data_IF_548985073957
#
_entry.id   IF_548985073957
#
_cell.length_a   1.000
_cell.length_b   1.000
_cell.length_c   1.000
_cell.angle_alpha   90.00
_cell.angle_beta   90.00
_cell.angle_gamma   90.00
#
_symmetry.space_group_name_H-M   'P 1'
#
loop_
_entity.id
_entity.type
_entity.pdbx_description
1 polymer ?
#
# COMPACT_ATOMS: atom_id res chain seq x y z
N UNK A 1 3.70 -11.58 -21.06
CA UNK A 1 4.59 -11.13 -19.81
C UNK A 1 3.93 -12.04 -18.99
N UNK A 2 4.77 -12.90 -18.28
CA UNK A 2 4.17 -13.38 -17.00
C UNK A 2 4.81 -12.89 -15.45
N UNK A 3 3.33 -13.03 -14.63
CA UNK A 3 3.69 -12.33 -13.33
C UNK A 3 2.94 -13.68 -12.29
N UNK A 4 3.27 -13.05 -11.24
CA UNK A 4 2.55 -13.64 -9.72
C UNK A 4 2.22 -12.86 -9.01
N UNK A 5 0.59 -12.97 -9.31
CA UNK A 5 -0.17 -12.27 -8.06
C UNK A 5 -0.90 -12.50 -6.78
N UNK A 6 -1.09 -11.37 -5.68
CA UNK A 6 -1.66 -12.03 -4.48
C UNK A 6 -2.69 -13.10 -4.37
N UNK A 7 -3.06 -13.78 -3.45
CA UNK A 7 -4.60 -14.30 -3.54
C UNK A 7 -4.51 -14.02 -1.75
N UNK A 8 -5.88 -14.09 -1.65
CA UNK A 8 -6.84 -14.28 0.09
C UNK A 8 -7.14 -14.88 -0.03
N UNK A 9 -6.64 -15.74 1.29
CA UNK A 9 -7.49 -17.31 1.21
C UNK A 9 -8.66 -17.42 1.92
N UNK A 10 -9.58 -18.04 1.23
CA UNK A 10 -10.85 -18.23 1.91
C UNK A 10 -10.89 -18.87 3.38
N UNK A 11 -11.43 -17.88 4.18
CA UNK A 11 -11.77 -18.55 5.77
C UNK A 11 -12.77 -19.66 5.48
N UNK A 12 -12.03 -21.08 6.05
CA UNK A 12 -12.93 -22.22 6.27
C UNK A 12 -13.55 -22.02 7.72
N UNK A 13 -14.72 -22.20 7.64
CA UNK A 13 -15.56 -22.20 8.87
C UNK A 13 -15.15 -23.27 9.89
N UNK A 14 -15.12 -22.64 10.75
CA UNK A 14 -14.72 -23.19 12.73
C UNK A 14 -15.78 -22.56 13.40
N UNK A 15 -16.30 -23.66 14.59
CA UNK A 15 -16.86 -22.96 15.62
C UNK A 15 -16.60 -21.81 16.32
N UNK A 16 -17.88 -21.08 16.79
CA UNK A 16 -17.17 -20.04 17.76
C UNK A 16 -16.52 -20.21 18.61
N UNK A 17 -15.22 -19.58 18.90
CA UNK A 17 -14.62 -18.85 20.12
C UNK A 17 -14.88 -17.70 20.90
N UNK A 18 -15.32 -17.79 22.03
CA UNK A 18 -16.12 -16.52 22.70
C UNK A 18 -14.77 -15.61 22.76
N UNK A 19 -14.43 -14.73 21.77
CA UNK A 19 -13.69 -13.88 22.29
C UNK A 19 -14.25 -12.81 22.78
N UNK A 20 -13.76 -11.97 23.95
CA UNK A 20 -14.23 -10.64 24.44
C UNK A 20 -13.98 -9.76 23.56
N UNK A 21 -15.38 -8.67 22.96
CA UNK A 21 -15.54 -8.05 22.18
C UNK A 21 -14.28 -6.46 22.40
N UNK A 22 -13.40 -6.61 22.30
CA UNK A 22 -12.43 -5.94 22.31
C UNK A 22 -12.46 -5.13 20.88
N UNK A 23 -13.66 -3.56 21.26
CA UNK A 23 -13.73 -3.10 19.93
C UNK A 23 -12.39 -2.49 19.21
N UNK A 24 -12.16 -2.83 18.04
CA UNK A 24 -11.13 -2.81 17.48
C UNK A 24 -10.37 -1.23 17.24
N UNK A 25 -9.72 -0.25 17.62
CA UNK A 25 -9.65 0.98 18.04
C UNK A 25 -9.71 2.03 16.82
N UNK A 26 -9.32 0.76 15.91
CA UNK A 26 -9.26 1.98 14.60
C UNK A 26 -10.66 2.10 13.84
N UNK A 27 -11.64 1.05 14.15
CA UNK A 27 -13.14 1.64 13.17
C UNK A 27 -13.80 2.56 13.51
N UNK A 28 -13.56 3.54 14.31
CA UNK A 28 -14.13 4.67 15.38
C UNK A 28 -13.42 5.71 14.82
N UNK A 29 -11.95 5.90 14.14
CA UNK A 29 -10.91 6.97 13.62
C UNK A 29 -11.27 7.62 12.65
N UNK A 30 -12.50 8.79 12.64
CA UNK A 30 -12.70 9.92 11.92
C UNK A 30 -11.58 10.92 11.58
N UNK A 31 -10.74 10.83 10.61
CA UNK A 31 -9.78 12.21 10.71
C UNK A 31 -10.75 13.36 9.15
N UNK A 32 -11.30 14.41 9.89
CA UNK A 32 -11.59 15.47 9.06
C UNK A 32 -11.33 15.63 8.13
N UNK A 33 -11.58 15.89 6.71
CA UNK A 33 -10.98 16.21 5.28
C UNK A 33 -9.96 17.14 5.48
N UNK A 34 -10.33 18.29 6.40
CA UNK A 34 -9.11 19.68 6.25
C UNK A 34 -8.00 19.28 6.87
N UNK A 35 -7.89 17.95 7.72
CA UNK A 35 -6.45 17.45 8.55
C UNK A 35 -5.39 16.92 7.46
N UNK A 36 -6.14 16.37 6.33
CA UNK A 36 -5.30 15.38 5.09
C UNK A 36 -4.42 17.18 4.13
N UNK A 37 -3.05 16.42 3.81
CA UNK A 37 -2.28 16.97 3.27
C UNK A 37 -2.87 17.33 1.74
N UNK A 38 -2.74 18.21 1.03
CA UNK A 38 -3.65 18.19 -0.23
C UNK A 38 -2.11 18.52 -1.17
N UNK A 39 -0.65 19.17 -0.53
CA UNK A 39 0.02 19.27 -1.40
C UNK A 39 1.33 18.93 -0.19
N UNK A 40 2.30 18.91 -0.83
CA UNK A 40 3.80 18.76 0.16
C UNK A 40 3.97 19.70 1.13
N UNK A 41 4.95 19.59 1.62
CA UNK A 41 4.97 20.83 3.34
C UNK A 41 6.53 21.39 2.60
N UNK A 42 7.04 21.41 1.41
CA UNK A 42 7.71 22.16 0.58
C UNK A 42 6.98 23.37 -0.01
N UNK A 43 5.46 23.21 -0.27
CA UNK A 43 4.69 24.00 -0.95
C UNK A 43 4.34 24.71 -0.07
N UNK A 44 4.08 24.68 1.32
CA UNK A 44 3.48 25.28 2.27
C UNK A 44 3.85 26.05 2.87
N UNK A 45 5.08 25.88 3.30
CA UNK A 45 6.33 26.49 4.09
C UNK A 45 7.57 26.33 4.19
N UNK A 46 8.58 26.59 4.73
CA UNK A 46 10.13 27.03 4.79
C UNK A 46 11.15 25.86 3.98
N UNK A 47 9.97 24.76 4.32
CA UNK A 47 10.89 23.11 3.73
C UNK A 47 10.35 21.90 4.13
N UNK A 48 10.85 20.51 3.38
CA UNK A 48 9.81 19.73 3.70
C UNK A 48 9.84 19.46 5.50
N UNK A 49 10.76 19.65 6.21
CA UNK A 49 10.96 19.46 7.24
C UNK A 49 9.95 20.67 8.27
N UNK A 50 9.19 21.18 7.85
CA UNK A 50 8.20 22.02 8.03
C UNK A 50 7.05 21.23 8.53
N UNK A 51 6.83 20.41 9.18
CA UNK A 51 5.74 19.47 9.46
C UNK A 51 6.06 19.38 10.93
N UNK A 52 4.74 18.72 11.41
CA UNK A 52 4.71 18.09 12.89
C UNK A 52 5.38 16.75 13.08
N UNK A 53 6.23 16.38 14.20
CA UNK A 53 6.15 15.03 14.43
C UNK A 53 5.26 14.44 15.61
N UNK A 54 5.01 13.51 15.61
CA UNK A 54 4.19 12.75 16.79
C UNK A 54 5.01 11.36 17.24
N UNK A 55 5.76 11.94 18.46
CA UNK A 55 6.54 10.35 18.82
C UNK A 55 6.08 9.94 20.11
N UNK A 56 5.55 8.34 19.99
CA UNK A 56 5.66 8.26 21.11
C UNK A 56 6.65 7.06 21.55
N UNK A 57 6.46 6.34 23.64
CA UNK A 57 7.23 6.08 23.66
C UNK A 57 6.26 4.53 24.46
N UNK A 58 5.88 3.76 24.08
CA UNK A 58 4.86 2.40 24.66
C UNK A 58 4.19 3.56 24.52
N UNK A 59 2.78 3.82 25.86
CA UNK A 59 1.57 4.53 26.03
C UNK A 59 1.54 6.24 26.16
N UNK A 60 3.25 6.67 26.13
CA UNK A 60 3.82 7.94 26.23
C UNK A 60 3.38 9.00 24.64
N UNK A 61 2.83 10.15 24.83
CA UNK A 61 2.78 10.18 23.76
C UNK A 61 3.12 11.74 23.71
N UNK A 62 4.00 12.47 22.48
CA UNK A 62 4.83 13.26 22.88
C UNK A 62 4.51 14.15 20.93
N UNK A 63 4.69 15.60 21.27
CA UNK A 63 4.24 16.17 20.07
C UNK A 63 5.29 17.05 19.81
N UNK A 64 6.23 17.13 18.32
CA UNK A 64 7.55 17.64 18.16
C UNK A 64 7.53 18.58 16.57
N UNK A 65 8.37 19.04 16.60
CA UNK A 65 8.62 19.06 14.83
C UNK A 65 10.06 18.37 14.27
N UNK A 66 9.50 18.50 13.69
CA UNK A 66 10.47 16.92 12.46
C UNK A 66 11.74 17.44 12.68
N UNK A 67 12.51 18.94 12.37
CA UNK A 67 13.73 19.05 12.93
C UNK A 67 14.20 18.81 14.38
N UNK A 68 13.61 18.90 15.11
CA UNK A 68 13.79 18.04 16.26
C UNK A 68 14.17 16.33 16.39
N UNK A 69 13.88 15.84 14.95
CA UNK A 69 13.95 14.23 14.83
C UNK A 69 15.59 13.70 15.81
N UNK A 70 16.59 14.29 15.00
CA UNK A 70 17.98 13.88 15.77
C UNK A 70 18.15 14.06 17.21
N UNK A 71 17.12 14.63 17.86
CA UNK A 71 17.21 14.62 19.71
C UNK A 71 15.97 13.28 20.04
N UNK A 72 15.36 12.88 19.00
CA UNK A 72 14.68 11.21 19.45
C UNK A 72 15.34 10.26 19.26
N UNK A 73 16.41 10.30 18.81
CA UNK A 73 17.40 8.96 18.42
C UNK A 73 18.36 9.25 19.24
N UNK A 74 19.00 7.67 19.54
CA UNK A 74 19.90 7.26 20.35
C UNK A 74 21.27 7.00 19.00
N UNK A 75 22.48 7.34 19.68
CA UNK A 75 23.55 6.84 19.55
C UNK A 75 23.84 5.37 19.66
N UNK A 76 23.90 4.82 17.92
CA UNK A 76 23.99 3.14 17.65
C UNK A 76 22.44 2.92 17.19
N UNK A 77 21.63 4.03 16.81
CA UNK A 77 20.64 3.67 16.30
C UNK A 77 20.90 3.67 14.70
N UNK A 78 19.99 2.87 13.95
CA UNK A 78 20.05 2.63 12.44
C UNK A 78 19.01 3.70 12.02
N UNK A 79 19.11 4.34 11.04
CA UNK A 79 18.29 5.37 10.11
C UNK A 79 18.37 4.45 8.72
N UNK A 80 17.53 3.25 8.57
CA UNK A 80 17.10 2.69 7.25
C UNK A 80 16.09 3.81 6.37
N UNK A 81 16.61 4.35 5.48
CA UNK A 81 16.09 5.27 4.44
C UNK A 81 15.35 3.93 3.09
N UNK A 82 14.27 4.42 2.71
CA UNK A 82 13.95 3.80 1.57
C UNK A 82 14.19 4.91 0.35
N UNK A 83 15.19 4.43 -0.52
CA UNK A 83 15.28 5.40 -1.66
C UNK A 83 15.25 5.03 -2.70
N UNK A 84 14.15 4.07 -2.71
CA UNK A 84 13.59 3.37 -4.09
C UNK A 84 12.44 4.85 -5.56
N UNK A 85 13.14 4.84 -6.46
CA UNK A 85 12.03 5.67 -7.33
C UNK A 85 10.71 5.38 -7.22
N UNK A 86 9.78 5.94 -7.07
CA UNK A 86 8.32 5.79 -7.64
C UNK A 86 8.23 5.90 -8.99
N UNK A 87 8.36 4.75 -9.47
CA UNK A 87 7.91 4.19 -10.54
C UNK A 87 6.77 4.28 -10.82
N UNK A 88 6.34 4.95 -11.84
CA UNK A 88 4.73 5.00 -12.31
C UNK A 88 4.37 3.60 -12.82
N UNK A 89 4.54 2.73 -11.63
CA UNK A 89 3.88 0.94 -11.33
C UNK A 89 2.35 0.40 -11.80
N UNK A 90 1.82 1.64 -12.08
CA UNK A 90 0.45 1.06 -12.41
C UNK A 90 0.02 1.27 -13.74
N UNK A 91 -0.55 0.51 -14.30
CA UNK A 91 -0.80 0.09 -15.54
C UNK A 91 -2.60 -0.06 -15.98
N UNK A 92 -3.34 0.92 -16.13
CA UNK A 92 -4.69 0.07 -16.65
C UNK A 92 -4.75 -0.91 -17.72
N UNK A 93 -5.79 -1.87 -17.03
CA UNK A 93 -5.76 -3.16 -17.75
C UNK A 93 -7.18 -3.66 -17.36
N UNK A 94 -7.69 -4.53 -18.31
CA UNK A 94 -8.89 -5.41 -18.15
C UNK A 94 -8.66 -7.16 -18.31
N UNK A 95 -9.42 -7.21 -17.14
CA UNK A 95 -9.38 -9.31 -16.99
C UNK A 95 -10.91 -9.76 -17.32
N UNK A 96 -11.15 -10.30 -18.13
CA UNK A 96 -13.05 -11.01 -18.65
C UNK A 96 -13.64 -9.72 -18.94
N UNK A 97 -13.35 -8.80 -19.78
CA UNK A 97 -13.84 -7.24 -20.21
C UNK A 97 -13.44 -6.29 -18.70
N UNK A 98 -13.76 -6.41 -17.18
CA UNK A 98 -13.60 -5.60 -16.19
C UNK A 98 -12.07 -4.75 -15.91
N UNK A 99 -12.63 -3.50 -15.88
CA UNK A 99 -11.71 -2.74 -15.51
C UNK A 99 -10.62 -3.20 -14.33
N UNK A 100 -9.23 -2.94 -14.35
CA UNK A 100 -8.36 -3.29 -13.22
C UNK A 100 -7.09 -2.43 -13.28
N UNK A 101 -6.50 -2.20 -12.35
CA UNK A 101 -4.90 -1.19 -12.17
C UNK A 101 -4.25 -2.48 -11.82
N UNK A 102 -2.91 -2.79 -12.36
CA UNK A 102 -1.93 -3.37 -12.35
C UNK A 102 -0.85 -3.11 -11.60
N UNK A 103 -0.51 -2.81 -10.21
CA UNK A 103 0.24 -2.37 -9.62
C UNK A 103 1.50 -3.49 -9.80
N UNK A 104 2.67 -2.58 -10.26
CA UNK A 104 4.07 -4.04 -10.71
C UNK A 104 5.06 -3.49 -9.23
N UNK A 105 5.67 -4.33 -8.76
CA UNK A 105 6.40 -4.17 -7.56
C UNK A 105 7.90 -4.48 -8.44
N UNK A 106 8.27 -6.15 -8.14
CA UNK A 106 9.17 -6.59 -8.30
C UNK A 106 9.51 -7.29 -9.45
N UNK A 107 10.28 -7.36 -10.58
CA UNK A 107 10.58 -8.16 -11.25
C UNK A 107 11.79 -9.32 -10.87
N UNK A 108 11.57 -10.29 -10.04
CA UNK A 108 12.45 -11.31 -9.91
C UNK A 108 13.46 -11.94 -10.86
N UNK A 109 14.29 -12.63 -10.32
CA UNK A 109 15.76 -13.30 -11.57
C UNK A 109 15.29 -14.14 -12.30
N UNK A 110 13.90 -15.18 -12.27
CA UNK A 110 13.53 -15.55 -13.02
C UNK A 110 12.72 -14.49 -14.24
N UNK A 111 12.61 -13.01 -14.08
CA UNK A 111 12.00 -12.61 -15.47
C UNK A 111 10.82 -12.37 -15.08
N UNK A 112 9.63 -12.70 -13.80
CA UNK A 112 8.49 -12.91 -13.70
C UNK A 112 8.51 -11.42 -12.80
N UNK A 113 7.23 -10.88 -13.01
CA UNK A 113 6.75 -9.45 -12.31
C UNK A 113 6.00 -10.33 -10.70
N UNK A 114 5.88 -9.30 -9.90
CA UNK A 114 5.68 -9.40 -8.59
C UNK A 114 4.43 -8.38 -9.52
N UNK A 115 3.11 -8.44 -9.06
CA UNK A 115 2.02 -7.81 -9.18
C UNK A 115 0.90 -7.84 -8.35
N UNK A 116 0.55 -6.94 -7.84
CA UNK A 116 -0.98 -6.56 -7.36
C UNK A 116 -2.14 -6.16 -8.32
N UNK A 117 -3.25 -6.85 -8.41
CA UNK A 117 -4.43 -6.18 -9.16
C UNK A 117 -5.21 -5.83 -7.88
N UNK A 118 -5.83 -4.54 -8.12
CA UNK A 118 -6.61 -3.52 -7.74
C UNK A 118 -7.72 -2.99 -8.98
N UNK A 119 -8.80 -3.16 -8.44
CA UNK A 119 -10.06 -2.37 -9.15
C UNK A 119 -10.00 -0.98 -8.66
N UNK A 120 -10.71 -0.08 -9.88
CA UNK A 120 -10.33 1.38 -9.88
C UNK A 120 -11.44 1.75 -8.64
N UNK A 121 -11.44 2.63 -7.87
CA UNK A 121 -11.94 3.42 -7.34
C UNK A 121 -12.59 5.06 -7.29
N UNK A 122 -13.11 5.01 -6.15
CA UNK A 122 -13.37 6.58 -6.53
C UNK A 122 -12.68 7.55 -6.40
N UNK A 123 -12.54 8.76 -7.09
CA UNK A 123 -11.64 10.05 -6.85
C UNK A 123 -9.87 9.55 -7.26
N UNK A 124 -9.88 8.65 -7.87
CA UNK A 124 -8.37 7.79 -8.23
C UNK A 124 -7.72 7.29 -7.38
N UNK A 125 -8.61 6.88 -6.19
CA UNK A 125 -7.90 5.85 -5.51
C UNK A 125 -8.25 4.52 -6.21
N UNK A 126 -7.11 3.19 -5.48
CA UNK A 126 -7.90 1.81 -5.97
C UNK A 126 -8.14 1.09 -4.67
N UNK A 127 -8.76 0.29 -5.04
CA UNK A 127 -8.98 -1.06 -4.23
C UNK A 127 -8.44 -2.56 -4.70
N UNK A 128 -8.27 -3.18 -3.26
CA UNK A 128 -7.35 -4.37 -3.53
C UNK A 128 -8.15 -5.20 -4.27
N UNK A 129 -8.09 -6.32 -4.97
CA UNK A 129 -8.97 -7.08 -5.79
C UNK A 129 -8.44 -8.23 -5.85
N UNK A 130 -8.76 -9.67 -5.23
CA UNK A 130 -8.37 -10.68 -5.76
C UNK A 130 -7.23 -11.21 -6.73
N UNK A 131 -7.04 -11.59 -7.44
CA UNK A 131 -5.94 -12.39 -8.30
C UNK A 131 -7.18 -13.06 -9.26
N UNK A 132 -7.06 -13.12 -10.85
CA UNK A 132 -7.69 -13.94 -11.58
C UNK A 132 -7.20 -15.72 -11.09
N UNK A 133 -7.44 -16.80 -11.46
CA UNK A 133 -7.13 -17.72 -11.22
C UNK A 133 -5.55 -17.86 -11.88
N UNK A 134 -4.97 -18.95 -11.70
CA UNK A 134 -3.62 -19.41 -12.57
C UNK A 134 -4.58 -19.28 -14.04
N UNK A 135 -3.13 -19.08 -14.70
CA UNK A 135 -3.56 -18.61 -16.34
C UNK A 135 -4.63 -17.31 -16.41
N UNK A 136 -5.15 -16.66 -15.97
CA UNK A 136 -6.16 -15.49 -16.19
C UNK A 136 -4.99 -14.69 -16.77
N UNK A 137 -5.18 -13.97 -17.92
CA UNK A 137 -4.94 -12.75 -18.89
C UNK A 137 -5.74 -11.44 -18.42
N UNK A 138 -4.59 -10.86 -18.15
CA UNK A 138 -4.69 -9.30 -18.17
C UNK A 138 -4.10 -8.39 -19.02
N UNK A 139 -5.35 -7.90 -20.03
CA UNK A 139 -5.12 -7.03 -21.14
C UNK A 139 -4.71 -5.56 -20.93
N UNK A 140 -3.14 -5.12 -21.36
CA UNK A 140 -2.82 -4.48 -21.57
C UNK A 140 -2.91 -3.54 -22.28
N UNK A 141 -2.51 -1.81 -22.42
CA UNK A 141 -2.41 -1.07 -23.37
C UNK A 141 -1.52 -1.26 -24.64
N UNK A 142 -1.56 -1.13 -25.33
CA UNK A 142 -0.16 -1.29 -26.66
C UNK A 142 -0.40 -2.60 -27.22
N UNK A 143 -1.74 -3.63 -26.92
CA UNK A 143 -1.34 -4.90 -27.41
C UNK A 143 -1.20 -5.69 -26.56
N UNK A 144 -0.62 -6.02 -25.17
CA UNK A 144 0.53 -6.31 -24.48
C UNK A 144 -0.76 -7.08 -23.84
N UNK A 145 -0.18 -8.33 -22.95
CA UNK A 145 -0.89 -9.26 -22.45
C UNK A 145 -0.36 -9.94 -21.03
N UNK A 146 -0.76 -9.85 -19.78
CA UNK A 146 0.29 -10.33 -18.69
C UNK A 146 -0.90 -11.60 -18.54
N UNK A 147 -0.15 -12.66 -18.18
CA UNK A 147 -0.76 -13.83 -17.35
C UNK A 147 -0.36 -13.67 -15.87
N UNK A 148 -1.32 -14.38 -15.12
CA UNK A 148 -0.76 -14.40 -14.14
C UNK A 148 -0.83 -16.18 -13.62
N UNK A 149 0.33 -16.01 -13.31
CA UNK A 149 0.74 -17.61 -13.39
C UNK A 149 0.59 -18.40 -11.86
N UNK A 150 0.52 -17.77 -10.56
CA UNK A 150 0.10 -18.13 -9.42
C UNK A 150 -0.40 -17.01 -8.67
N UNK A 151 -0.98 -17.54 -7.51
CA UNK A 151 -0.67 -16.56 -5.80
C UNK A 151 0.48 -16.52 -5.42
N UNK A 152 0.99 -15.02 -4.78
CA UNK A 152 2.05 -14.69 -4.13
C UNK A 152 0.84 -14.94 -2.96
N UNK A 153 1.62 -15.89 -2.04
CA UNK A 153 1.03 -16.59 -0.53
C UNK A 153 1.76 -15.56 0.39
#
# INVERSE_FOLDING_TARGET
>A
MSAVGAARRDGGSGAPVEEGCGVSSLEALRVPPELSARVPAEQRGSGRDDVRLLVTRGTDVSHHAFRELPGQVRAGDVLVVNTSATLPAAVNGRVGGERVVVHFSTRGEDGRWAVELRAPGASGATVPRPGGPAGAVVRLPGGRELVLEEPMG
#
